data_IF_079644110429
#
_entry.id   IF_079644110429
#
_cell.length_a   1.000
_cell.length_b   1.000
_cell.length_c   1.000
_cell.angle_alpha   90.00
_cell.angle_beta   90.00
_cell.angle_gamma   90.00
#
_symmetry.space_group_name_H-M   'P 1'
#
loop_
_entity.id
_entity.type
_entity.pdbx_description
1 polymer ?
#
# COMPACT_ATOMS: atom_id res chain seq x y z
N UNK A 1 23.88 -21.77 -10.72
CA UNK A 1 22.59 -21.12 -9.86
C UNK A 1 22.87 -19.80 -9.02
N UNK A 2 21.90 -18.93 -9.74
CA UNK A 2 22.03 -17.63 -9.69
C UNK A 2 21.54 -17.32 -7.92
N UNK A 3 22.08 -16.87 -7.16
CA UNK A 3 21.59 -16.05 -6.21
C UNK A 3 20.41 -15.19 -5.87
N UNK A 4 19.18 -15.93 -5.57
CA UNK A 4 18.18 -14.69 -5.90
C UNK A 4 18.19 -13.30 -5.12
N UNK A 5 19.41 -13.13 -4.19
CA UNK A 5 19.55 -11.77 -3.61
C UNK A 5 20.27 -11.22 -4.23
N UNK A 6 21.03 -11.90 -5.29
CA UNK A 6 21.62 -11.05 -6.14
C UNK A 6 21.06 -10.26 -7.21
N UNK A 7 20.00 -11.17 -8.03
CA UNK A 7 19.31 -10.63 -8.62
C UNK A 7 18.19 -9.33 -8.01
N UNK A 8 17.81 -9.46 -7.06
CA UNK A 8 16.97 -8.48 -6.26
C UNK A 8 18.18 -7.52 -6.28
N UNK A 9 18.92 -6.97 -5.54
CA UNK A 9 20.07 -6.27 -5.42
C UNK A 9 20.07 -5.38 -6.98
N UNK A 10 20.10 -6.35 -7.85
CA UNK A 10 19.96 -5.60 -9.20
C UNK A 10 19.06 -5.33 -9.31
N UNK A 11 17.85 -5.78 -9.40
CA UNK A 11 16.60 -4.81 -9.59
C UNK A 11 16.41 -3.73 -8.94
N UNK A 12 16.78 -3.84 -7.60
CA UNK A 12 17.19 -2.42 -6.63
C UNK A 12 17.92 -1.38 -7.68
N UNK A 13 19.33 -1.49 -7.66
CA UNK A 13 20.02 -1.00 -8.65
C UNK A 13 19.85 -0.09 -9.70
N UNK A 14 19.13 -1.24 -10.90
CA UNK A 14 18.26 -0.61 -12.52
C UNK A 14 17.42 0.17 -11.62
N UNK A 15 15.84 0.03 -10.85
CA UNK A 15 15.54 0.88 -10.21
C UNK A 15 15.54 1.83 -9.91
N UNK A 16 16.60 1.90 -8.91
CA UNK A 16 17.46 2.99 -8.37
C UNK A 16 17.26 4.04 -9.84
N UNK A 17 18.28 3.76 -11.02
CA UNK A 17 18.64 4.42 -12.01
C UNK A 17 17.61 4.46 -13.04
N UNK A 18 16.42 4.09 -12.87
CA UNK A 18 15.31 4.47 -13.37
C UNK A 18 15.09 3.55 -14.46
N UNK A 19 16.45 2.61 -14.79
CA UNK A 19 16.24 1.37 -15.89
C UNK A 19 15.36 0.60 -15.56
N UNK A 20 13.91 0.75 -16.02
CA UNK A 20 12.77 -0.07 -15.33
C UNK A 20 12.62 -1.24 -16.55
N UNK A 21 13.03 -0.90 -17.15
CA UNK A 21 13.10 -2.16 -18.29
C UNK A 21 13.64 -3.22 -17.92
N UNK A 22 15.12 -2.90 -17.64
CA UNK A 22 16.15 -3.94 -17.15
C UNK A 22 15.36 -4.29 -15.66
N UNK A 23 14.87 -3.58 -14.90
CA UNK A 23 14.28 -4.21 -13.47
C UNK A 23 13.39 -5.22 -14.01
N UNK A 24 12.65 -4.97 -14.77
CA UNK A 24 11.36 -5.67 -15.01
C UNK A 24 11.77 -7.02 -15.57
N UNK A 25 12.68 -6.76 -16.54
CA UNK A 25 13.12 -8.23 -17.00
C UNK A 25 13.95 -9.44 -15.79
N UNK A 26 14.43 -8.33 -15.20
CA UNK A 26 14.89 -9.42 -13.87
C UNK A 26 13.93 -10.04 -13.20
N UNK A 27 13.22 -9.06 -12.93
CA UNK A 27 11.97 -9.40 -11.75
C UNK A 27 11.23 -11.39 -12.79
N UNK A 28 11.32 -10.68 -13.87
CA UNK A 28 10.72 -11.81 -14.53
C UNK A 28 11.27 -12.94 -14.62
N UNK A 29 12.81 -12.63 -14.78
CA UNK A 29 13.62 -13.88 -14.45
C UNK A 29 13.75 -14.32 -13.04
N UNK A 30 13.25 -13.63 -11.83
CA UNK A 30 13.21 -14.35 -10.67
C UNK A 30 11.83 -14.88 -10.21
N UNK A 31 10.94 -14.33 -10.89
CA UNK A 31 9.54 -15.17 -11.43
C UNK A 31 9.53 -16.44 -11.52
N UNK A 32 10.32 -16.57 -12.57
CA UNK A 32 9.97 -17.94 -13.42
C UNK A 32 11.11 -18.54 -12.80
N UNK A 33 12.13 -18.97 -12.51
CA UNK A 33 13.34 -18.94 -11.58
C UNK A 33 12.32 -19.79 -10.40
N UNK A 34 11.92 -18.56 -9.22
CA UNK A 34 11.81 -18.87 -8.20
C UNK A 34 10.01 -18.50 -8.00
N UNK A 35 8.94 -19.30 -8.43
CA UNK A 35 7.49 -18.93 -8.47
C UNK A 35 6.75 -18.65 -7.16
N UNK A 36 7.22 -19.73 -6.04
CA UNK A 36 7.07 -19.35 -4.69
C UNK A 36 7.63 -18.13 -3.73
N UNK A 37 9.08 -17.99 -4.03
CA UNK A 37 8.82 -16.20 -3.36
C UNK A 37 8.31 -15.36 -3.82
N UNK A 38 8.25 -14.46 -2.72
CA UNK A 38 6.94 -12.96 -3.21
C UNK A 38 7.96 -12.05 -3.94
N UNK A 39 8.93 -12.37 -3.67
CA UNK A 39 10.34 -10.90 -3.54
C UNK A 39 9.48 -10.74 -5.49
N UNK A 40 10.22 -11.46 -5.60
CA UNK A 40 10.17 -10.85 -7.76
C UNK A 40 8.55 -10.13 -7.80
N UNK A 41 8.13 -10.77 -7.53
CA UNK A 41 6.39 -9.94 -7.31
C UNK A 41 6.59 -9.10 -6.91
N UNK A 42 6.89 -8.68 -5.33
CA UNK A 42 6.85 -7.48 -4.86
C UNK A 42 7.58 -5.92 -5.62
N UNK A 43 8.77 -6.67 -5.77
CA UNK A 43 9.79 -5.51 -6.76
C UNK A 43 8.92 -5.49 -8.07
N UNK A 44 8.21 -6.36 -8.74
CA UNK A 44 8.04 -5.93 -10.14
C UNK A 44 6.26 -4.93 -9.86
N UNK A 45 5.42 -5.31 -8.64
CA UNK A 45 4.64 -4.13 -8.27
C UNK A 45 4.71 -3.04 -7.72
N UNK A 46 5.99 -2.99 -7.55
CA UNK A 46 6.40 -1.48 -7.23
C UNK A 46 7.15 -0.72 -8.63
N UNK A 47 7.80 -1.64 -9.56
CA UNK A 47 7.87 -1.11 -11.23
C UNK A 47 6.33 -0.57 -11.51
N UNK A 48 5.74 -1.64 -11.18
CA UNK A 48 4.39 -0.67 -11.78
C UNK A 48 3.83 0.21 -11.66
N UNK A 49 3.93 0.40 -10.06
CA UNK A 49 2.80 1.04 -9.51
C UNK A 49 4.11 2.89 -10.07
N UNK A 50 5.42 2.62 -10.11
CA UNK A 50 6.60 3.69 -10.11
C UNK A 50 6.09 4.38 -11.88
N UNK A 51 5.87 3.49 -12.69
CA UNK A 51 5.31 3.28 -14.22
C UNK A 51 3.95 3.81 -13.95
N UNK A 52 3.31 4.06 -13.39
CA UNK A 52 1.43 4.10 -13.12
C UNK A 52 0.61 3.13 -13.78
N UNK A 53 1.15 2.00 -13.87
CA UNK A 53 0.71 0.34 -14.33
C UNK A 53 -0.23 0.22 -12.87
N UNK A 54 -0.80 0.67 -11.81
CA UNK A 54 -1.03 0.65 -10.92
C UNK A 54 -2.30 -1.11 -11.02
N UNK A 55 -3.02 -1.00 -11.72
CA UNK A 55 -3.57 -2.35 -11.56
C UNK A 55 -2.69 -3.46 -12.02
N UNK A 56 -1.22 -3.08 -12.71
CA UNK A 56 -0.61 -4.54 -12.77
C UNK A 56 0.20 -5.17 -11.42
N UNK A 57 0.42 -3.71 -10.64
CA UNK A 57 0.73 -3.66 -9.16
C UNK A 57 0.02 -4.67 -8.33
N UNK A 58 -1.51 -4.22 -8.42
CA UNK A 58 -2.60 -4.88 -7.76
C UNK A 58 -2.25 -6.14 -8.05
N UNK A 59 -2.21 -6.91 -9.02
CA UNK A 59 -2.28 -7.88 -9.45
C UNK A 59 -0.82 -8.82 -9.02
N UNK A 60 0.58 -8.12 -8.97
CA UNK A 60 1.64 -8.73 -8.50
C UNK A 60 1.71 -8.84 -6.99
N UNK A 61 1.40 -7.71 -6.68
CA UNK A 61 0.87 -8.14 -4.73
C UNK A 61 -0.07 -8.86 -4.27
N UNK A 62 -0.97 -9.06 -5.17
CA UNK A 62 -1.68 -10.29 -4.55
C UNK A 62 -1.34 -11.49 -5.15
N UNK A 63 -0.34 -11.35 -5.75
CA UNK A 63 0.21 -12.78 -5.57
C UNK A 63 1.14 -13.12 -4.90
N UNK A 64 1.99 -11.97 -4.18
CA UNK A 64 2.51 -12.27 -3.44
C UNK A 64 1.84 -12.17 -2.18
N UNK A 65 0.67 -11.84 -1.70
CA UNK A 65 -0.05 -11.75 -0.06
C UNK A 65 -0.53 -13.18 -0.34
N UNK A 66 -0.68 -13.64 -1.61
CA UNK A 66 -0.98 -15.38 -1.60
C UNK A 66 -0.08 -16.62 -1.36
N UNK A 67 1.18 -15.78 -1.40
CA UNK A 67 2.88 -16.97 -0.82
C UNK A 67 3.13 -16.27 0.53
N UNK A 68 3.00 -15.19 0.39
CA UNK A 68 3.17 -14.71 2.13
C UNK A 68 2.42 -14.03 2.72
N UNK A 69 1.58 -14.60 3.34
CA UNK A 69 0.03 -13.66 4.04
C UNK A 69 0.18 -12.34 4.76
N UNK A 70 1.91 -12.87 5.66
CA UNK A 70 1.98 -12.09 7.20
C UNK A 70 2.40 -10.63 6.74
N UNK A 71 3.30 -10.83 5.63
CA UNK A 71 3.84 -9.25 5.61
C UNK A 71 3.45 -7.95 5.12
N UNK A 72 2.94 -7.30 6.41
CA UNK A 72 2.22 -5.89 6.38
C UNK A 72 2.61 -5.18 4.82
N UNK A 73 3.07 -4.75 4.69
CA UNK A 73 4.22 -3.71 3.71
C UNK A 73 3.13 -4.29 2.23
N UNK A 74 2.68 -5.54 1.79
CA UNK A 74 2.12 -5.62 1.20
C UNK A 74 0.63 -5.44 1.08
N UNK A 75 -0.05 -5.82 2.25
CA UNK A 75 -1.17 -4.88 2.35
C UNK A 75 -1.74 -3.50 2.09
N UNK A 76 -0.33 -2.85 2.90
CA UNK A 76 -0.07 -1.40 2.84
C UNK A 76 0.00 -1.40 1.28
N UNK A 77 0.68 -1.40 0.74
CA UNK A 77 0.76 -0.98 -0.79
C UNK A 77 -0.57 -1.27 -1.45
N UNK A 78 -1.16 -2.59 -1.80
CA UNK A 78 -2.50 -3.27 -2.28
C UNK A 78 -3.85 -2.26 -1.71
N UNK A 79 -4.18 -1.65 0.06
CA UNK A 79 -5.01 -0.74 0.12
C UNK A 79 -4.30 0.62 -0.17
N UNK A 80 -3.13 1.02 -0.26
CA UNK A 80 -3.35 2.52 -0.56
C UNK A 80 -3.38 2.67 -2.34
N UNK A 81 -3.13 1.53 -3.01
CA UNK A 81 -3.45 1.36 -4.51
C UNK A 81 -4.71 1.27 -4.45
N UNK A 82 -5.48 0.54 -4.09
CA UNK A 82 -6.90 0.34 -4.00
C UNK A 82 -7.60 1.64 -3.88
N UNK A 83 -7.48 2.03 -3.02
CA UNK A 83 -7.85 3.68 -2.52
C UNK A 83 -7.43 4.51 -3.81
N UNK A 84 -6.64 4.81 -4.53
CA UNK A 84 -6.04 5.68 -5.55
C UNK A 84 -6.90 5.35 -6.55
N UNK A 85 -7.20 3.93 -6.90
CA UNK A 85 -8.34 3.56 -7.83
C UNK A 85 -9.00 3.98 -7.38
N UNK A 86 -9.76 4.14 -6.47
CA UNK A 86 -11.56 4.01 -6.09
C UNK A 86 -11.78 2.35 -5.86
N UNK A 87 -11.41 1.70 -5.59
CA UNK A 87 -11.79 0.31 -5.06
C UNK A 87 -11.65 0.57 -3.41
N UNK A 88 -12.69 0.88 -2.77
CA UNK A 88 -12.79 1.33 -1.51
C UNK A 88 -13.06 0.23 -0.57
N UNK A 89 -13.60 -0.85 -0.90
CA UNK A 89 -14.28 -1.71 -0.31
C UNK A 89 -12.49 -3.13 -0.40
N UNK A 90 -12.43 -3.44 -1.13
CA UNK A 90 -11.04 -3.89 -1.37
C UNK A 90 -9.91 -3.31 -0.34
N UNK A 91 -9.76 -1.70 -0.26
CA UNK A 91 -8.97 -0.43 0.04
C UNK A 91 -8.95 -1.06 1.85
N UNK A 92 -10.46 -0.95 2.05
CA UNK A 92 -10.95 -1.10 3.85
C UNK A 92 -10.55 -2.51 4.25
N UNK A 93 -10.17 -3.96 3.46
CA UNK A 93 -9.89 -5.03 3.83
C UNK A 93 -8.81 -5.36 3.84
N UNK A 94 -8.26 -4.31 3.18
CA UNK A 94 -6.05 -4.80 3.12
C UNK A 94 -5.64 -3.77 4.50
N UNK A 95 -6.26 -2.52 4.56
CA UNK A 95 -5.63 -1.88 5.62
C UNK A 95 -6.60 -2.24 7.35
N UNK A 96 -7.39 -3.02 7.13
CA UNK A 96 -7.82 -3.59 8.27
C UNK A 96 -7.15 -4.96 8.53
N UNK A 97 -7.22 -5.56 7.43
CA UNK A 97 -5.87 -6.92 7.91
C UNK A 97 -4.23 -6.02 8.26
N UNK A 98 -4.15 -5.16 7.86
CA UNK A 98 -2.87 -4.39 7.95
C UNK A 98 -2.37 -3.98 9.55
N UNK A 99 -3.94 -3.76 9.90
CA UNK A 99 -4.07 -2.76 11.37
C UNK A 99 -3.89 -4.37 12.16
N UNK A 100 -4.42 -5.44 12.20
CA UNK A 100 -4.94 -6.34 13.20
C UNK A 100 -3.20 -6.99 12.66
N UNK A 101 -2.34 -6.91 11.45
CA UNK A 101 -1.14 -7.69 11.76
C UNK A 101 0.10 -6.94 12.60
N UNK A 102 -0.07 -5.39 12.50
CA UNK A 102 0.44 -4.33 13.40
C UNK A 102 0.11 -4.64 15.25
N UNK A 103 -1.21 -4.67 14.76
CA UNK A 103 -1.56 -4.70 16.58
C UNK A 103 -1.06 -6.45 17.01
N UNK A 104 -1.15 -7.37 16.85
CA UNK A 104 -0.52 -9.02 16.90
C UNK A 104 0.66 -9.04 16.89
N UNK A 105 1.66 -8.26 16.31
CA UNK A 105 2.91 -7.85 15.97
C UNK A 105 3.26 -6.93 17.03
N UNK A 106 2.79 -6.06 17.69
CA UNK A 106 3.00 -4.98 18.87
C UNK A 106 4.20 -4.12 18.00
N UNK A 107 3.59 -3.63 16.30
CA UNK A 107 4.16 -2.73 15.66
C UNK A 107 3.64 -1.68 15.71
N UNK A 108 4.23 -0.28 15.61
CA UNK A 108 3.62 1.15 15.38
C UNK A 108 3.67 1.22 13.95
N UNK A 109 4.76 0.49 12.86
CA UNK A 109 5.29 0.85 11.59
C UNK A 109 4.22 1.74 10.82
N UNK A 110 3.07 0.71 10.31
CA UNK A 110 2.11 0.81 9.77
C UNK A 110 0.79 1.21 10.14
N UNK A 111 1.02 0.99 11.33
CA UNK A 111 -0.17 1.61 12.02
C UNK A 111 -1.00 3.18 12.07
N UNK A 112 -0.50 3.90 12.54
CA UNK A 112 -1.08 5.49 11.85
C UNK A 112 -1.25 5.37 10.70
N UNK A 113 -0.23 5.36 9.73
CA UNK A 113 -0.90 5.47 8.17
C UNK A 113 -1.75 4.72 7.84
N UNK A 114 -1.96 2.94 8.29
CA UNK A 114 -3.09 2.56 8.03
C UNK A 114 -4.78 2.88 8.66
N UNK A 115 -4.97 3.41 9.71
CA UNK A 115 -5.65 4.15 10.22
C UNK A 115 -5.98 5.51 9.68
N UNK A 116 -5.07 6.31 8.95
CA UNK A 116 -5.26 7.61 8.42
C UNK A 116 -5.92 7.14 7.01
N UNK A 117 -5.11 6.29 5.83
CA UNK A 117 -5.40 6.09 4.87
C UNK A 117 -7.46 5.10 5.28
N UNK A 118 -7.53 4.58 6.26
CA UNK A 118 -8.48 3.97 6.42
C UNK A 118 -9.78 5.19 6.93
N UNK A 119 -9.76 6.36 7.47
CA UNK A 119 -9.82 7.12 7.57
C UNK A 119 -10.55 7.95 6.38
N UNK A 120 -9.82 7.71 5.36
CA UNK A 120 -9.57 8.64 4.00
C UNK A 120 -10.89 7.81 3.45
N UNK A 121 -10.59 6.31 3.46
CA UNK A 121 -11.90 5.49 2.45
C UNK A 121 -13.23 5.48 3.40
N UNK A 122 -13.44 5.51 4.24
CA UNK A 122 -14.67 5.89 5.08
C UNK A 122 -15.15 7.45 4.61
N UNK A 123 -14.20 8.61 4.87
CA UNK A 123 -14.53 10.09 4.18
C UNK A 123 -15.51 9.52 2.45
N UNK A 124 -14.66 8.93 1.67
CA UNK A 124 -14.99 8.75 0.01
C UNK A 124 -16.54 7.81 0.25
N UNK A 125 -16.08 6.90 0.82
CA UNK A 125 -17.56 6.40 1.61
C UNK A 125 -18.75 6.67 2.09
N UNK A 126 -18.89 7.85 2.54
CA UNK A 126 -19.96 9.13 3.24
C UNK A 126 -19.60 8.37 5.16
N UNK A 127 -19.09 7.45 5.53
CA UNK A 127 -19.08 6.76 6.41
C UNK A 127 -18.35 7.27 7.65
N UNK A 128 -18.75 8.73 7.79
CA UNK A 128 -18.29 10.01 8.81
C UNK A 128 -17.91 9.21 9.95
N UNK A 129 -18.65 8.79 10.57
CA UNK A 129 -18.51 8.41 12.12
C UNK A 129 -17.45 7.37 12.32
N UNK A 130 -17.14 6.46 11.68
CA UNK A 130 -16.13 5.84 11.21
C UNK A 130 -14.66 6.48 11.43
N UNK A 131 -14.86 7.27 10.07
CA UNK A 131 -13.47 7.93 9.88
C UNK A 131 -12.99 9.02 10.91
N UNK A 132 -13.85 9.68 12.17
CA UNK A 132 -14.02 10.02 13.17
C UNK A 132 -12.77 9.49 14.04
N UNK A 133 -13.39 8.37 13.90
CA UNK A 133 -13.05 7.15 15.26
C UNK A 133 -11.86 7.06 14.75
N UNK A 134 -11.29 6.71 13.21
CA UNK A 134 -9.59 6.35 12.53
C UNK A 134 -8.59 7.81 13.14
N UNK A 135 -9.61 8.71 13.00
CA UNK A 135 -8.69 9.56 12.91
C UNK A 135 -8.34 10.70 14.64
N UNK A 136 -8.97 9.84 15.37
CA UNK A 136 -8.73 10.26 16.77
C UNK A 136 -7.76 8.96 17.29
N UNK A 137 -7.79 8.08 16.77
CA UNK A 137 -6.21 7.05 16.98
C UNK A 137 -4.89 7.74 16.48
N UNK A 138 -5.07 8.69 16.17
CA UNK A 138 -3.87 9.85 15.19
C UNK A 138 -3.72 11.29 16.54
N UNK A 139 -1.60 11.49 16.13
CA UNK A 139 -1.55 12.35 17.06
C UNK A 139 -2.19 13.56 16.40
N UNK A 140 -2.65 14.53 17.31
CA UNK A 140 -2.28 15.99 16.21
C UNK A 140 -1.80 16.35 15.31
N UNK A 141 -1.98 17.06 14.09
CA UNK A 141 -1.03 17.22 13.02
C UNK A 141 -0.41 16.18 12.37
N UNK A 142 -0.85 15.04 12.57
CA UNK A 142 -0.72 13.77 11.66
C UNK A 142 -1.20 14.28 10.16
N UNK A 143 0.03 13.78 9.43
CA UNK A 143 0.00 13.95 7.96
C UNK A 143 0.39 13.03 7.51
N UNK A 144 0.02 12.50 6.30
CA UNK A 144 0.57 12.07 5.48
C UNK A 144 0.17 12.54 3.82
N UNK A 145 1.55 11.89 3.04
CA UNK A 145 1.63 12.56 1.32
C UNK A 145 0.78 11.12 0.62
N UNK A 146 -0.43 11.32 0.11
CA UNK A 146 -1.31 10.60 -0.58
C UNK A 146 -1.39 11.34 -2.33
N UNK A 147 -2.21 10.48 -3.13
CA UNK A 147 -2.39 10.82 -3.97
C UNK A 147 -2.65 12.12 -4.97
N UNK A 148 -3.63 13.00 -3.56
CA UNK A 148 -3.61 14.34 -3.89
C UNK A 148 -2.77 15.47 -3.53
N UNK A 149 -1.80 15.05 -3.14
CA UNK A 149 -0.66 16.16 -2.34
C UNK A 149 -0.44 15.74 -0.63
N UNK A 150 -0.21 16.81 0.16
CA UNK A 150 -0.13 15.79 1.45
C UNK A 150 -1.40 16.28 2.11
N UNK A 151 -2.25 15.47 3.27
CA UNK A 151 -3.17 15.83 3.66
C UNK A 151 -3.16 15.40 5.48
N UNK A 152 -3.79 16.12 6.01
CA UNK A 152 -3.67 16.21 7.79
C UNK A 152 -4.83 15.19 8.05
N UNK A 153 -4.95 14.59 9.02
CA UNK A 153 -6.41 14.10 10.02
C UNK A 153 -7.26 15.45 10.00
N UNK A 154 -6.72 16.44 10.21
CA UNK A 154 -7.70 18.09 10.42
C UNK A 154 -8.55 18.33 9.12
N UNK A 155 -7.59 17.91 7.82
CA UNK A 155 -8.16 18.17 6.50
C UNK A 155 -9.45 16.86 6.61
N UNK A 156 -9.25 15.53 7.00
CA UNK A 156 -10.27 14.71 6.69
C UNK A 156 -11.23 15.13 7.51
N UNK A 157 -10.76 15.59 8.96
CA UNK A 157 -12.38 16.19 9.69
C UNK A 157 -12.78 17.65 9.28
N UNK A 158 -12.51 18.30 8.28
CA UNK A 158 -12.91 19.14 8.03
C UNK A 158 -13.79 19.11 6.44
N UNK A 159 -13.57 18.35 5.76
CA UNK A 159 -13.81 17.67 4.75
C UNK A 159 -15.85 17.13 5.24
N UNK A 160 -15.51 16.13 6.57
CA UNK A 160 -16.69 15.73 6.86
C UNK A 160 -17.41 16.49 7.53
N UNK A 161 -16.94 17.93 8.42
CA UNK A 161 -17.93 18.54 8.77
C UNK A 161 -18.71 19.43 7.42
N UNK A 162 -17.85 20.08 6.48
CA UNK A 162 -18.71 20.65 5.13
C UNK A 162 -19.55 19.28 4.29
N UNK A 163 -19.45 17.79 4.03
CA UNK A 163 -20.31 17.27 3.68
C UNK A 163 -21.71 17.05 4.76
N UNK A 164 -21.36 17.06 5.92
CA UNK A 164 -22.65 17.19 6.82
C UNK A 164 -23.27 18.40 6.60
N UNK A 165 -22.96 19.83 6.16
CA UNK A 165 -23.28 20.54 6.61
C UNK A 165 -24.37 21.24 4.74
N UNK A 166 -24.40 20.16 3.97
CA UNK A 166 -24.25 20.16 2.25
C UNK A 166 -25.25 19.52 2.09
#
# INVERSE_FOLDING_TARGET
>A
MTDINILLKRVITHSDRKEYKAAMDLCNEIISEFPDNPQGYRKRAVIFEITKRTNYAISDITKAISIDPSYPHDYFNRGRWNLEVGKLEESLGDLTALIKIEVERDSIYYLKTAYFLRAECYLQMGLYDKAIEDCNKLSPGFSLWVCSGMKSKEDILRDIDNNRTN
#
